data_IF_969948413619
#
_entry.id   IF_969948413619
#
_cell.length_a   1.000
_cell.length_b   1.000
_cell.length_c   1.000
_cell.angle_alpha   90.00
_cell.angle_beta   90.00
_cell.angle_gamma   90.00
#
_symmetry.space_group_name_H-M   'P 1'
#
loop_
_entity.id
_entity.type
_entity.pdbx_description
1 polymer ?
#
# COMPACT_ATOMS: atom_id res chain seq x y z
N UNK A 1 -1.18 42.52 29.47
CA UNK A 1 -0.49 41.33 29.60
C UNK A 1 -1.14 40.26 28.28
N UNK A 2 -0.33 39.68 27.11
CA UNK A 2 -0.62 39.45 26.24
C UNK A 2 -1.51 38.00 26.16
N UNK A 3 -2.07 38.23 25.09
CA UNK A 3 -3.22 37.19 24.42
C UNK A 3 -2.38 35.74 24.44
N UNK A 4 -2.39 34.85 24.39
CA UNK A 4 -2.37 33.57 23.80
C UNK A 4 -3.53 32.95 23.27
N UNK A 5 -3.66 33.73 21.68
CA UNK A 5 -4.02 32.81 20.66
C UNK A 5 -2.79 31.52 20.76
N UNK A 6 -2.97 30.53 20.81
CA UNK A 6 -2.65 29.25 20.33
C UNK A 6 -3.35 28.87 19.72
N UNK A 7 -3.02 29.56 17.98
CA UNK A 7 -3.20 28.90 16.97
C UNK A 7 -3.44 27.44 16.98
N UNK A 8 -3.91 26.67 17.00
CA UNK A 8 -4.16 25.07 16.80
C UNK A 8 -4.02 25.31 15.34
N UNK A 9 -2.44 24.53 14.39
CA UNK A 9 -2.27 24.40 13.07
C UNK A 9 -3.48 23.42 12.53
N UNK A 10 -3.83 24.08 11.81
CA UNK A 10 -4.65 23.04 10.35
C UNK A 10 -4.66 21.89 10.46
N UNK A 11 -5.15 21.21 11.01
CA UNK A 11 -4.86 19.64 10.51
C UNK A 11 -5.31 19.56 9.35
N UNK A 12 -4.57 20.02 8.37
CA UNK A 12 -4.10 19.38 7.18
C UNK A 12 -5.41 18.83 6.27
N UNK A 13 -6.54 19.10 6.48
CA UNK A 13 -7.48 18.71 5.17
C UNK A 13 -6.81 18.09 3.84
N UNK A 14 -6.34 17.36 3.75
CA UNK A 14 -6.27 16.60 2.56
C UNK A 14 -7.07 16.64 1.75
N UNK A 15 -6.42 17.19 0.46
CA UNK A 15 -7.25 17.08 -1.06
C UNK A 15 -8.16 15.99 -1.34
N UNK A 16 -9.14 16.21 -0.62
CA UNK A 16 -10.22 14.77 -0.84
C UNK A 16 -9.89 14.89 -2.97
N UNK A 17 -9.44 14.00 -3.48
CA UNK A 17 -9.47 13.37 -4.77
C UNK A 17 -7.95 13.00 -4.88
N UNK A 18 -6.98 13.18 -4.51
CA UNK A 18 -5.49 11.99 -5.24
C UNK A 18 -5.86 10.65 -4.12
N UNK A 19 -5.91 9.46 -4.42
CA UNK A 19 -5.56 8.53 -3.29
C UNK A 19 -3.81 8.92 -2.90
N UNK A 20 -4.20 9.03 -1.67
CA UNK A 20 -2.21 9.67 -1.17
C UNK A 20 -1.51 8.31 -1.38
N UNK A 21 -0.27 8.68 -2.02
CA UNK A 21 0.83 7.62 -2.17
C UNK A 21 1.13 6.56 -0.76
N UNK A 22 1.27 8.05 0.44
CA UNK A 22 1.36 6.94 1.47
C UNK A 22 0.65 6.36 2.24
N UNK A 23 -0.54 6.76 2.21
CA UNK A 23 -2.08 5.41 2.31
C UNK A 23 -1.96 4.04 1.37
N UNK A 24 -1.98 4.57 0.35
CA UNK A 24 -1.71 3.15 -0.44
C UNK A 24 -0.59 2.45 0.17
N UNK A 25 0.55 3.03 0.24
CA UNK A 25 1.80 2.20 0.80
C UNK A 25 1.39 1.40 2.09
N UNK A 26 0.83 2.55 3.08
CA UNK A 26 0.79 1.90 4.39
C UNK A 26 -0.64 0.84 4.43
N UNK A 27 -1.48 0.93 3.32
CA UNK A 27 -2.53 -0.22 3.26
C UNK A 27 -1.99 -1.45 2.95
N UNK A 28 -1.50 -1.05 1.88
CA UNK A 28 -0.81 -2.73 1.21
C UNK A 28 0.24 -3.46 2.21
N UNK A 29 1.34 -2.12 2.82
CA UNK A 29 2.11 -3.09 3.66
C UNK A 29 1.36 -3.83 5.13
N UNK A 30 0.34 -2.91 5.90
CA UNK A 30 -0.86 -3.59 6.43
C UNK A 30 -1.41 -4.92 6.32
N UNK A 31 -2.09 -4.78 4.80
CA UNK A 31 -2.63 -5.99 4.35
C UNK A 31 -1.52 -7.39 4.35
N UNK A 32 -0.70 -6.93 3.99
CA UNK A 32 0.46 -7.99 3.14
C UNK A 32 1.15 -8.62 5.34
N UNK A 33 1.41 -7.79 6.04
CA UNK A 33 1.76 -8.02 7.32
C UNK A 33 0.98 -8.98 7.84
N UNK A 34 -0.62 -8.28 7.83
CA UNK A 34 -1.80 -9.27 8.71
C UNK A 34 -1.85 -10.21 8.14
N UNK A 35 -2.01 -10.30 6.62
CA UNK A 35 -2.12 -12.21 5.94
C UNK A 35 -1.48 -12.54 5.69
N UNK A 36 -0.39 -12.42 5.86
CA UNK A 36 0.79 -13.01 4.87
C UNK A 36 2.37 -13.40 6.26
N UNK A 37 2.23 -13.02 6.88
CA UNK A 37 3.09 -12.67 8.01
C UNK A 37 2.32 -13.55 9.25
N UNK A 38 3.21 -14.87 9.40
CA UNK A 38 3.05 -15.40 10.84
C UNK A 38 3.30 -14.54 12.21
N UNK A 39 2.57 -14.79 12.87
CA UNK A 39 2.65 -14.53 14.55
C UNK A 39 3.91 -14.34 14.92
N UNK A 40 4.70 -15.77 14.07
CA UNK A 40 6.10 -16.03 14.98
C UNK A 40 7.10 -15.37 14.33
N UNK A 41 6.97 -14.37 13.03
CA UNK A 41 7.99 -13.80 12.46
C UNK A 41 7.81 -12.35 12.90
N UNK A 42 8.70 -11.94 13.62
CA UNK A 42 8.65 -10.39 13.89
C UNK A 42 7.74 -9.20 12.71
N UNK A 43 6.68 -8.65 12.34
CA UNK A 43 6.34 -7.62 11.98
C UNK A 43 7.20 -6.43 11.63
N UNK A 44 8.50 -6.69 12.30
CA UNK A 44 9.86 -5.16 11.90
C UNK A 44 10.70 -5.59 10.73
N UNK A 45 10.73 -7.30 10.17
CA UNK A 45 11.20 -7.39 9.23
C UNK A 45 10.79 -7.34 7.58
N UNK A 46 9.19 -6.42 7.37
CA UNK A 46 8.60 -6.14 6.18
C UNK A 46 9.06 -4.73 5.95
N UNK A 47 10.09 -4.06 5.34
CA UNK A 47 9.86 -3.04 4.24
C UNK A 47 10.01 -2.94 3.04
N UNK A 48 9.70 -1.65 2.55
CA UNK A 48 8.92 -1.32 0.75
C UNK A 48 10.06 -1.65 0.32
N UNK A 49 11.17 -2.14 0.41
CA UNK A 49 12.28 -3.58 -0.32
C UNK A 49 12.10 -4.55 -0.11
N UNK A 50 11.30 -5.27 0.51
CA UNK A 50 11.34 -6.65 0.95
C UNK A 50 11.13 -7.45 -0.19
N UNK A 51 12.01 -8.85 -0.41
CA UNK A 51 11.63 -8.92 -1.90
C UNK A 51 11.05 -10.07 -1.76
N UNK A 52 9.57 -9.64 -1.55
CA UNK A 52 8.40 -10.63 -1.06
C UNK A 52 8.00 -11.95 -1.78
N UNK A 53 8.60 -11.92 -3.22
CA UNK A 53 7.85 -13.21 -4.07
C UNK A 53 9.58 -14.35 -3.68
N UNK A 54 10.66 -13.72 -3.26
CA UNK A 54 11.89 -14.71 -3.24
C UNK A 54 11.27 -15.42 -1.42
N UNK A 55 10.86 -14.65 -0.85
CA UNK A 55 10.90 -15.21 0.84
C UNK A 55 9.74 -15.86 1.01
N UNK A 56 8.93 -15.70 -0.48
CA UNK A 56 7.85 -16.90 -0.11
C UNK A 56 6.08 -16.05 0.86
N UNK A 57 6.56 -15.00 0.67
CA UNK A 57 5.28 -14.31 1.14
C UNK A 57 4.02 -13.74 0.25
N UNK A 58 4.75 -13.16 -0.80
CA UNK A 58 4.04 -13.50 -2.09
C UNK A 58 4.09 -14.57 -3.02
N UNK A 59 2.96 -15.62 -3.05
CA UNK A 59 2.21 -17.11 -3.69
C UNK A 59 2.01 -16.56 -4.78
N UNK A 60 1.20 -17.09 -5.63
CA UNK A 60 0.09 -17.37 -6.83
C UNK A 60 -0.88 -16.71 -5.85
N UNK A 61 -1.81 -17.53 -5.04
CA UNK A 61 -2.62 -17.51 -4.16
C UNK A 61 -2.57 -16.35 -3.51
N UNK A 62 -1.60 -15.81 -2.77
CA UNK A 62 -1.73 -14.19 -1.74
C UNK A 62 -1.72 -13.14 -3.20
N UNK A 63 -1.27 -13.41 -4.04
CA UNK A 63 -0.95 -12.58 -4.92
C UNK A 63 -2.72 -12.12 -5.56
N UNK A 64 -3.73 -13.36 -5.85
CA UNK A 64 -4.80 -13.40 -5.95
C UNK A 64 -5.68 -12.87 -5.09
N UNK A 65 -5.26 -13.16 -3.63
CA UNK A 65 -5.49 -12.06 -2.52
C UNK A 65 -5.90 -10.45 -2.29
N UNK A 66 -4.25 -10.55 -2.38
CA UNK A 66 -3.94 -8.78 -2.42
C UNK A 66 -4.49 -7.91 -4.06
N UNK A 67 -5.14 -8.65 -4.91
CA UNK A 67 -5.77 -8.24 -6.28
C UNK A 67 -7.02 -8.13 -5.87
N UNK A 68 -7.44 -8.53 -4.69
CA UNK A 68 -8.88 -8.28 -4.45
C UNK A 68 -8.75 -7.48 -3.25
N UNK A 69 -8.10 -7.02 -2.50
CA UNK A 69 -8.11 -6.31 -1.69
C UNK A 69 -7.59 -4.87 -2.39
N UNK A 70 -6.62 -4.78 -2.99
CA UNK A 70 -6.40 -3.38 -3.71
C UNK A 70 -7.65 -3.11 -4.59
N UNK A 71 -8.46 -4.16 -5.38
CA UNK A 71 -9.39 -3.57 -5.79
C UNK A 71 -10.65 -3.03 -5.11
N UNK A 72 -11.14 -4.06 -3.70
CA UNK A 72 -11.72 -3.58 -3.39
C UNK A 72 -11.74 -2.36 -2.13
N UNK A 73 -10.72 -2.48 -1.45
CA UNK A 73 -10.78 -1.12 -0.67
C UNK A 73 -9.69 -0.26 -1.29
N UNK A 74 -8.97 -0.35 -2.16
CA UNK A 74 -8.39 1.04 -2.66
C UNK A 74 -9.36 1.33 -4.09
N UNK A 75 -10.04 0.19 -4.38
CA UNK A 75 -11.13 0.55 -5.86
C UNK A 75 -10.23 1.20 -6.71
N UNK A 76 -8.82 0.60 -6.80
CA UNK A 76 -7.79 0.14 -7.85
C UNK A 76 -7.88 -1.26 -8.74
N UNK A 77 -8.88 -1.14 -10.19
CA UNK A 77 -8.65 -2.66 -10.30
C UNK A 77 -6.93 -2.90 -11.38
N UNK A 78 -6.42 -4.07 -10.92
CA UNK A 78 -5.39 -4.15 -11.35
C UNK A 78 -5.57 -5.20 -12.60
N UNK A 79 -4.92 -4.64 -14.00
CA UNK A 79 -4.99 -5.35 -15.03
C UNK A 79 -4.15 -6.81 -15.33
N UNK A 80 -4.60 -8.13 -15.69
CA UNK A 80 -3.63 -8.86 -15.87
C UNK A 80 -2.04 -8.95 -16.92
N UNK A 81 -2.21 -7.75 -17.27
CA UNK A 81 -0.59 -7.49 -17.93
C UNK A 81 -0.17 -7.10 -17.01
N UNK A 82 -0.36 -6.51 -15.60
CA UNK A 82 0.12 -6.07 -14.76
C UNK A 82 0.76 -6.59 -13.41
N UNK A 83 0.20 -8.13 -13.81
CA UNK A 83 0.83 -8.96 -12.77
C UNK A 83 2.46 -9.88 -12.97
N UNK A 84 3.31 -9.01 -13.01
CA UNK A 84 4.75 -9.30 -13.63
C UNK A 84 5.52 -9.42 -11.89
N UNK A 85 6.75 -10.18 -12.14
CA UNK A 85 7.80 -9.92 -11.07
C UNK A 85 8.11 -8.52 -10.47
N UNK A 86 8.42 -7.97 -11.64
CA UNK A 86 8.69 -6.50 -11.49
C UNK A 86 7.66 -5.92 -10.72
N UNK A 87 6.20 -5.72 -10.84
CA UNK A 87 5.50 -4.91 -10.21
C UNK A 87 4.96 -5.34 -8.57
N UNK A 88 5.53 -6.87 -8.45
CA UNK A 88 5.17 -7.61 -7.33
C UNK A 88 6.55 -7.56 -6.59
N UNK A 89 7.33 -7.47 -6.92
CA UNK A 89 8.76 -7.85 -6.17
C UNK A 89 8.85 -7.39 -4.72
N UNK A 90 8.40 -6.18 -4.49
CA UNK A 90 8.29 -5.70 -3.46
C UNK A 90 7.51 -4.79 -3.36
N UNK A 91 7.08 -4.19 -1.80
CA UNK A 91 5.84 -3.23 -1.49
C UNK A 91 5.85 -2.33 -2.24
N UNK A 92 7.24 -1.44 -2.35
CA UNK A 92 7.48 -0.17 -3.06
C UNK A 92 7.14 -0.41 -4.49
N UNK A 93 7.30 -1.58 -5.37
CA UNK A 93 6.93 -1.63 -6.73
C UNK A 93 5.47 -1.59 -6.99
N UNK A 94 5.18 -2.79 -6.19
CA UNK A 94 3.18 -2.60 -5.93
C UNK A 94 2.45 -1.72 -5.45
N UNK A 95 2.79 -0.85 -4.85
CA UNK A 95 2.75 0.75 -4.22
C UNK A 95 3.02 1.71 -5.46
N UNK A 96 3.94 1.76 -6.65
CA UNK A 96 4.18 2.39 -7.83
C UNK A 96 3.16 1.74 -8.75
N UNK A 97 2.68 0.50 -9.01
CA UNK A 97 1.68 0.35 -9.96
C UNK A 97 0.70 0.56 -9.73
N UNK A 98 0.00 0.75 -8.67
CA UNK A 98 -1.22 1.06 -8.05
C UNK A 98 -1.70 2.41 -8.10
N UNK A 99 -0.48 3.26 -7.64
CA UNK A 99 -0.37 5.02 -8.01
C UNK A 99 -0.78 4.83 -9.51
N UNK A 100 0.17 4.72 -10.18
CA UNK A 100 -0.10 5.06 -11.61
C UNK A 100 -1.24 4.40 -12.39
N UNK A 101 -1.37 2.97 -12.14
CA UNK A 101 -3.31 2.62 -12.24
C UNK A 101 -4.47 3.94 -11.66
N UNK A 102 -3.97 4.35 -10.62
CA UNK A 102 -5.15 5.22 -9.63
C UNK A 102 -5.45 6.29 -10.45
N UNK A 103 -3.88 6.91 -10.84
CA UNK A 103 -3.72 8.16 -11.79
C UNK A 103 -4.54 8.12 -13.20
N UNK A 104 -4.91 6.98 -14.09
CA UNK A 104 -5.45 7.04 -15.11
C UNK A 104 -6.70 6.31 -15.03
N UNK A 105 -7.34 5.92 -13.88
CA UNK A 105 -8.71 6.22 -13.92
C UNK A 105 -9.36 7.25 -13.01
N UNK A 106 -8.38 8.48 -13.03
CA UNK A 106 -9.08 9.67 -12.24
C UNK A 106 -9.42 10.65 -13.10
#
# INVERSE_FOLDING_TARGET
>A
MAGMEQTHPDLQRAPAGAVDRSRINAAITDYVKVQFLDEAEPLSELDQETPLLEWGILTSLNTTMLLSFIRSELGVPVPLTHITWRNFQNVRAITDMVCELSAQNA
#
